data_IF_782249631473
#
_entry.id   IF_782249631473
#
_cell.length_a   1.000
_cell.length_b   1.000
_cell.length_c   1.000
_cell.angle_alpha   90.00
_cell.angle_beta   90.00
_cell.angle_gamma   90.00
#
_symmetry.space_group_name_H-M   'P 1'
#
loop_
_entity.id
_entity.type
_entity.pdbx_description
1 polymer ?
#
# COMPACT_ATOMS: atom_id res chain seq x y z
N UNK A 1 -8.47 -2.60 -4.90
CA UNK A 1 -7.78 -2.64 -5.75
C UNK A 1 -6.08 -2.23 -5.23
N UNK A 2 -5.92 -1.10 -4.31
CA UNK A 2 -4.74 -0.12 -3.63
C UNK A 2 -3.45 -1.28 -2.74
N UNK A 3 -4.60 -2.29 -2.31
CA UNK A 3 -3.87 -3.13 -1.86
C UNK A 3 -3.01 -3.94 -2.63
N UNK A 4 -3.77 -4.49 -3.86
CA UNK A 4 -2.57 -5.15 -4.55
C UNK A 4 -1.67 -4.19 -5.61
N UNK A 5 -1.99 -3.44 -6.18
CA UNK A 5 -1.31 -2.22 -7.21
C UNK A 5 -1.70 -0.81 -5.98
N UNK A 6 0.08 -0.49 -6.51
CA UNK A 6 0.60 0.71 -5.52
C UNK A 6 0.24 1.68 -7.04
N UNK A 7 0.97 1.27 -8.15
CA UNK A 7 1.36 1.95 -9.48
C UNK A 7 1.39 1.01 -10.45
N UNK A 8 -0.49 1.20 -10.45
CA UNK A 8 -1.25 0.52 -11.44
C UNK A 8 -0.87 1.11 -13.27
N UNK A 9 -0.77 0.77 -14.12
CA UNK A 9 -0.55 0.93 -15.16
C UNK A 9 -1.66 1.62 -15.96
N UNK A 10 -1.79 2.24 -16.89
CA UNK A 10 -2.97 2.56 -17.74
C UNK A 10 -4.12 1.31 -18.27
N UNK A 11 -3.01 0.27 -18.65
CA UNK A 11 -3.59 -1.12 -18.96
C UNK A 11 -4.26 -1.90 -18.29
N UNK A 12 -3.71 -1.93 -17.03
CA UNK A 12 -4.23 -2.38 -15.48
C UNK A 12 -5.55 -1.48 -15.42
N UNK A 13 -6.05 -0.08 -15.52
CA UNK A 13 -7.00 0.18 -14.81
C UNK A 13 -7.94 0.19 -16.21
N UNK A 14 -7.59 0.18 -17.09
CA UNK A 14 -8.70 -0.67 -18.44
C UNK A 14 -9.25 -1.94 -18.16
N UNK A 15 -8.83 -3.16 -17.80
CA UNK A 15 -8.60 -4.11 -17.88
C UNK A 15 -9.77 -4.26 -16.29
N UNK A 16 -9.52 -3.42 -15.28
CA UNK A 16 -10.28 -3.94 -14.20
C UNK A 16 -11.43 -2.88 -13.58
N UNK A 17 -11.55 -1.57 -14.89
CA UNK A 17 -12.82 -1.16 -14.84
C UNK A 17 -13.48 -0.98 -16.25
N UNK A 18 -14.29 -2.15 -17.03
CA UNK A 18 -14.37 -2.20 -17.93
C UNK A 18 -15.85 -1.40 -18.80
N UNK A 19 -16.37 -0.77 -17.35
CA UNK A 19 -17.73 -0.48 -17.45
C UNK A 19 -16.82 1.65 -18.08
N UNK A 20 -16.16 1.61 -17.30
CA UNK A 20 -15.47 3.17 -17.51
C UNK A 20 -15.25 3.20 -19.22
N UNK A 21 -15.80 4.42 -19.50
CA UNK A 21 -15.42 4.92 -20.93
C UNK A 21 -13.81 5.77 -20.99
N UNK A 22 -12.99 5.26 -21.07
CA UNK A 22 -11.57 5.54 -21.12
C UNK A 22 -11.52 6.84 -22.06
N UNK A 23 -10.77 8.14 -21.49
CA UNK A 23 -10.32 9.22 -22.31
C UNK A 23 -9.19 9.40 -22.17
N UNK A 24 -8.55 10.56 -22.01
CA UNK A 24 -7.28 11.22 -21.41
C UNK A 24 -7.64 11.76 -20.17
N UNK A 25 -8.75 12.92 -19.95
CA UNK A 25 -9.15 13.01 -18.80
C UNK A 25 -9.18 12.11 -17.52
N UNK A 26 -10.59 11.51 -17.76
CA UNK A 26 -10.31 10.10 -16.86
C UNK A 26 -9.62 9.38 -16.48
N UNK A 27 -8.30 9.05 -17.64
CA UNK A 27 -7.45 8.00 -17.15
C UNK A 27 -6.41 8.87 -16.48
N UNK A 28 -6.18 9.98 -16.20
CA UNK A 28 -5.50 11.30 -15.75
C UNK A 28 -6.11 11.08 -13.84
N UNK A 29 -7.48 11.53 -14.05
CA UNK A 29 -8.11 11.17 -12.93
C UNK A 29 -7.91 10.15 -11.90
N UNK A 30 -8.02 9.16 -12.77
CA UNK A 30 -7.82 7.45 -12.26
C UNK A 30 -6.24 7.20 -11.40
N UNK A 31 -5.40 8.05 -12.31
CA UNK A 31 -3.72 8.11 -12.14
C UNK A 31 -3.48 9.12 -10.74
N UNK A 32 -4.57 10.00 -10.60
CA UNK A 32 -4.38 11.03 -9.56
C UNK A 32 -4.98 10.33 -8.08
N UNK A 33 -6.07 9.77 -8.54
CA UNK A 33 -6.33 8.98 -7.42
C UNK A 33 -5.35 7.93 -6.71
N UNK A 34 -4.69 7.58 -7.24
CA UNK A 34 -3.72 6.08 -7.01
C UNK A 34 -2.12 7.22 -6.45
N UNK A 35 -2.30 8.03 -6.98
CA UNK A 35 -1.30 9.10 -6.52
C UNK A 35 -1.62 9.46 -4.87
N UNK A 36 -3.05 10.00 -4.86
CA UNK A 36 -3.60 10.87 -3.72
C UNK A 36 -3.40 9.47 -2.55
N UNK A 37 -3.69 7.85 -3.06
CA UNK A 37 -3.57 6.88 -2.04
C UNK A 37 -2.06 6.77 -1.84
N UNK A 38 -1.00 6.55 -2.52
CA UNK A 38 0.69 6.32 -2.45
C UNK A 38 0.84 8.02 -1.24
N UNK A 39 0.67 8.98 -1.54
CA UNK A 39 0.90 9.92 -1.13
C UNK A 39 0.46 9.74 1.03
N UNK A 40 -0.82 9.51 1.02
CA UNK A 40 -1.65 9.19 2.49
C UNK A 40 -0.56 8.04 3.10
N UNK A 41 -0.57 6.88 2.08
CA UNK A 41 0.31 5.34 2.58
C UNK A 41 1.91 5.86 3.19
N UNK A 42 2.33 6.95 2.15
CA UNK A 42 3.79 6.92 2.32
C UNK A 42 3.95 8.47 3.42
N UNK A 43 2.98 8.84 3.77
CA UNK A 43 2.88 10.00 5.00
C UNK A 43 2.30 8.74 6.43
N UNK A 44 2.19 7.98 5.93
CA UNK A 44 1.77 7.14 7.30
C UNK A 44 3.34 6.47 7.43
N UNK A 45 4.11 5.82 6.41
CA UNK A 45 4.98 5.10 6.80
C UNK A 45 5.89 6.01 7.50
N UNK A 46 6.10 7.46 7.10
CA UNK A 46 7.22 8.07 7.13
C UNK A 46 7.29 8.65 8.96
N UNK A 47 5.63 8.79 9.11
CA UNK A 47 5.19 9.08 10.07
C UNK A 47 5.40 8.35 11.22
N UNK A 48 5.48 6.81 10.94
CA UNK A 48 5.29 5.88 12.21
C UNK A 48 6.98 5.56 12.35
N UNK A 49 7.57 5.83 11.08
CA UNK A 49 9.01 5.49 11.20
C UNK A 49 9.82 6.68 12.05
N UNK A 50 9.55 8.03 11.79
CA UNK A 50 9.79 9.01 12.82
C UNK A 50 9.89 8.79 14.30
N UNK A 51 8.40 8.26 14.12
CA UNK A 51 8.10 8.03 15.92
C UNK A 51 8.85 6.87 16.72
N UNK A 52 9.22 5.86 15.48
CA UNK A 52 9.96 5.06 16.34
C UNK A 52 11.48 5.36 16.67
N UNK A 53 11.96 6.17 15.57
CA UNK A 53 13.43 6.99 15.56
C UNK A 53 13.42 7.72 16.67
N UNK A 54 12.20 8.19 17.38
CA UNK A 54 12.41 9.26 18.26
C UNK A 54 12.12 8.79 20.03
N UNK A 55 11.88 7.66 19.65
CA UNK A 55 11.15 6.80 20.78
C UNK A 55 13.05 5.51 20.96
N UNK A 56 13.86 5.52 20.16
CA UNK A 56 14.99 5.39 20.39
C UNK A 56 14.59 3.63 19.92
N UNK A 57 13.98 2.91 18.94
CA UNK A 57 13.93 1.87 18.75
C UNK A 57 15.63 1.55 18.28
N UNK A 58 16.32 0.91 18.85
CA UNK A 58 17.61 0.66 18.61
C UNK A 58 17.57 -0.82 17.17
N UNK A 59 17.99 -0.45 16.27
CA UNK A 59 17.92 -1.73 14.99
C UNK A 59 17.72 -3.11 15.48
N UNK A 60 17.89 -3.83 16.42
CA UNK A 60 17.41 -4.63 17.10
C UNK A 60 16.32 -5.11 17.65
N UNK A 61 15.71 -4.18 17.53
CA UNK A 61 13.64 -4.21 17.70
C UNK A 61 13.19 -4.88 16.63
N UNK A 62 13.32 -5.69 15.92
CA UNK A 62 12.59 -5.61 14.52
C UNK A 62 11.29 -6.17 15.29
N UNK A 63 10.59 -6.36 16.37
CA UNK A 63 9.45 -7.06 16.92
C UNK A 63 8.69 -5.41 16.50
N UNK A 64 9.13 -4.68 16.72
CA UNK A 64 8.12 -3.34 17.42
C UNK A 64 7.92 -2.31 15.87
N UNK A 65 8.81 -2.78 14.70
CA UNK A 65 8.62 -1.80 13.67
C UNK A 65 7.59 -3.49 12.72
N UNK A 66 6.71 -4.12 13.46
CA UNK A 66 6.04 -5.43 12.44
C UNK A 66 4.65 -4.35 12.31
N UNK A 67 4.46 -4.52 11.39
CA UNK A 67 3.41 -3.98 10.73
C UNK A 67 2.14 -5.11 11.05
N UNK A 68 1.07 -5.45 12.50
CA UNK A 68 0.78 -6.54 12.41
C UNK A 68 -0.79 -6.09 12.29
N UNK A 69 -1.69 -6.68 12.35
CA UNK A 69 -3.42 -5.94 11.95
C UNK A 69 -3.88 -6.28 13.16
N UNK A 70 -3.33 -6.08 14.60
CA UNK A 70 -3.64 -5.41 15.57
C UNK A 70 -2.86 -3.98 15.68
N UNK A 71 -2.01 -3.64 15.10
CA UNK A 71 -0.99 -2.57 14.95
C UNK A 71 -1.66 -1.41 14.61
N UNK A 72 -1.92 -0.13 15.68
CA UNK A 72 -2.26 1.09 14.98
C UNK A 72 -2.19 1.52 13.59
N UNK A 73 -0.96 1.45 13.16
CA UNK A 73 -0.79 1.62 11.75
C UNK A 73 -1.63 1.50 10.91
N UNK A 74 -1.63 -0.39 10.89
CA UNK A 74 -2.31 -1.40 10.16
C UNK A 74 -3.92 -0.62 10.37
N UNK A 75 -4.55 -0.52 11.23
CA UNK A 75 -5.85 -0.09 11.37
C UNK A 75 -6.21 1.40 10.46
N UNK A 76 -5.39 2.78 10.91
CA UNK A 76 -5.42 3.56 9.54
C UNK A 76 -5.23 3.21 8.63
N UNK A 77 -4.37 2.52 8.03
CA UNK A 77 -4.61 2.28 6.22
C UNK A 77 -5.92 1.36 6.14
N UNK A 78 -6.09 0.24 7.24
CA UNK A 78 -7.46 -0.35 6.90
C UNK A 78 -9.11 0.56 6.72
N UNK A 79 -8.93 1.62 7.94
CA UNK A 79 -9.80 2.30 7.46
C UNK A 79 -10.01 3.26 6.49
N UNK A 80 -8.74 3.65 6.02
CA UNK A 80 -8.55 4.79 4.73
C UNK A 80 -8.72 4.22 3.39
N UNK A 81 -8.50 2.60 3.50
CA UNK A 81 -8.79 2.28 2.26
C UNK A 81 -10.01 1.16 2.27
N UNK A 82 -10.25 1.01 3.18
CA UNK A 82 -11.47 -0.08 3.47
C UNK A 82 -12.73 0.66 4.68
N UNK A 83 -12.90 1.09 4.14
CA UNK A 83 -14.08 2.19 4.75
C UNK A 83 -14.95 1.09 5.30
N UNK A 84 -16.03 0.49 5.18
CA UNK A 84 -16.59 -1.01 4.86
C UNK A 84 -16.10 -1.74 6.16
N UNK A 85 -15.30 -2.05 6.16
CA UNK A 85 -14.26 -2.83 7.00
C UNK A 85 -15.03 -4.66 6.51
N UNK A 86 -15.27 -4.60 5.38
CA UNK A 86 -15.64 -6.02 4.96
C UNK A 86 -15.17 -6.92 4.10
N UNK A 87 -13.93 -6.19 3.30
CA UNK A 87 -12.54 -6.61 2.63
C UNK A 87 -11.80 -6.99 3.49
N UNK A 88 -11.16 -8.90 3.57
CA UNK A 88 -10.16 -8.88 3.89
C UNK A 88 -9.00 -8.47 3.03
N UNK A 89 -8.40 -7.69 3.81
CA UNK A 89 -6.81 -6.98 3.71
C UNK A 89 -5.77 -8.41 3.47
N UNK A 90 -5.32 -8.51 2.37
CA UNK A 90 -4.53 -9.70 1.40
C UNK A 90 -2.92 -9.67 2.43
N UNK A 91 -2.79 -10.73 3.22
CA UNK A 91 -0.92 -11.14 3.94
C UNK A 91 -0.05 -9.93 3.14
N UNK A 92 0.01 -10.37 2.09
CA UNK A 92 0.95 -9.53 0.78
C UNK A 92 0.81 -7.99 1.18
N UNK A 93 -0.20 -7.37 1.45
CA UNK A 93 -0.01 -6.04 1.73
C UNK A 93 0.56 -5.84 2.69
N UNK A 94 0.11 -6.59 3.76
CA UNK A 94 0.86 -6.03 4.88
C UNK A 94 2.45 -6.24 5.11
N UNK A 95 3.02 -7.74 4.64
CA UNK A 95 4.24 -7.62 4.34
C UNK A 95 4.84 -6.01 3.72
N UNK A 96 4.11 -6.38 2.45
CA UNK A 96 5.18 -4.94 1.79
C UNK A 96 4.80 -3.51 2.37
N UNK A 97 4.02 -3.42 3.39
CA UNK A 97 3.83 -2.12 4.55
C UNK A 97 4.68 -2.45 5.38
N UNK A 98 5.24 -3.50 5.40
CA UNK A 98 6.25 -3.29 6.75
C UNK A 98 7.19 -3.18 6.08
N UNK A 99 7.80 -3.83 5.28
CA UNK A 99 8.72 -3.61 4.40
C UNK A 99 9.40 -2.23 4.13
N UNK A 100 8.04 -1.34 4.24
CA UNK A 100 8.03 -0.07 3.48
C UNK A 100 8.41 0.82 5.10
N UNK A 101 7.58 0.35 5.60
CA UNK A 101 8.03 1.03 7.40
C UNK A 101 9.43 0.62 7.66
N UNK A 102 10.04 -0.35 7.40
CA UNK A 102 11.64 -0.83 7.75
C UNK A 102 12.35 0.09 6.80
N UNK A 103 11.62 0.46 5.56
CA UNK A 103 13.09 1.37 4.47
C UNK A 103 12.92 2.52 5.08
N UNK A 104 11.95 3.30 5.32
CA UNK A 104 11.70 4.65 6.15
C UNK A 104 12.38 4.56 7.17
N UNK A 105 12.18 3.72 8.40
CA UNK A 105 13.09 3.74 9.39
C UNK A 105 14.42 3.90 9.49
N UNK A 106 15.01 3.15 8.20
CA UNK A 106 16.48 2.71 7.82
C UNK A 106 17.10 3.81 7.55
N UNK A 107 16.40 4.71 6.34
CA UNK A 107 17.02 5.86 6.12
C UNK A 107 16.90 6.88 7.15
N UNK A 108 15.79 7.20 7.98
CA UNK A 108 15.40 8.06 8.95
C UNK A 108 16.55 8.01 9.64
N UNK A 109 16.88 6.70 10.03
CA UNK A 109 17.59 6.17 11.51
C UNK A 109 19.24 6.53 10.83
N UNK A 110 19.57 6.32 9.73
CA UNK A 110 20.63 6.61 9.09
C UNK A 110 21.18 8.51 8.69
N UNK A 111 19.86 9.12 9.17
CA UNK A 111 19.86 10.66 8.85
C UNK A 111 20.24 10.71 6.95
N UNK A 112 19.72 9.36 6.15
CA UNK A 112 19.50 10.34 4.72
C UNK A 112 18.26 10.54 4.44
N UNK A 113 17.67 11.43 5.08
CA UNK A 113 16.55 12.14 4.95
C UNK A 113 16.81 13.28 4.74
N UNK A 114 17.87 13.96 5.24
CA UNK A 114 18.29 14.96 4.72
C UNK A 114 18.23 15.27 2.75
N UNK A 115 18.25 14.26 2.36
CA UNK A 115 18.42 14.04 1.36
C UNK A 115 17.41 14.53 0.54
N UNK A 116 16.91 15.63 -0.21
CA UNK A 116 15.81 16.03 -1.22
C UNK A 116 14.92 14.83 -1.77
N UNK A 117 15.76 13.70 -2.25
CA UNK A 117 15.37 12.80 -3.15
C UNK A 117 15.51 11.06 -2.46
N UNK A 118 15.61 10.96 -1.07
CA UNK A 118 15.72 9.97 -0.07
C UNK A 118 14.82 9.05 -0.44
N UNK A 119 13.43 9.61 -0.48
CA UNK A 119 12.39 8.49 -0.63
C UNK A 119 12.99 7.99 -2.33
N UNK A 120 13.23 8.43 -3.03
CA UNK A 120 13.01 7.71 -4.33
C UNK A 120 13.53 6.26 -4.20
N UNK A 121 14.66 5.85 -3.95
CA UNK A 121 14.93 4.41 -3.71
C UNK A 121 14.05 3.76 -2.96
N UNK A 122 12.99 3.56 -1.94
CA UNK A 122 12.18 3.31 -1.13
C UNK A 122 10.92 2.86 -2.56
N UNK A 123 10.50 4.17 -2.81
CA UNK A 123 9.48 3.93 -4.11
C UNK A 123 10.05 2.87 -4.97
N UNK A 124 11.23 3.16 -5.55
CA UNK A 124 11.57 1.79 -6.40
C UNK A 124 11.55 0.58 -6.08
N UNK A 125 11.90 0.17 -4.56
CA UNK A 125 11.53 -0.89 -3.90
C UNK A 125 9.97 -1.29 -3.93
N UNK A 126 9.14 -0.18 -3.84
CA UNK A 126 7.84 -1.11 -3.48
C UNK A 126 7.16 -1.10 -4.84
N UNK A 127 7.48 -0.40 -5.64
CA UNK A 127 6.65 -0.10 -6.86
C UNK A 127 6.65 -1.77 -7.76
N UNK A 128 7.99 -2.09 -7.34
CA UNK A 128 8.47 -3.84 -7.90
C UNK A 128 7.60 -5.31 -7.02
N UNK A 129 7.26 -4.56 -6.09
CA UNK A 129 6.42 -5.29 -4.93
C UNK A 129 5.08 -5.34 -5.37
N UNK A 130 4.40 -4.58 -6.54
CA UNK A 130 3.03 -4.82 -7.00
C UNK A 130 3.09 -6.09 -7.27
N UNK A 131 1.54 -6.45 -6.89
CA UNK A 131 1.19 -8.00 -7.49
C UNK A 131 -0.42 -7.76 -8.49
N UNK A 132 -0.59 -9.13 -8.83
CA UNK A 132 -1.67 -9.00 -9.82
C UNK A 132 -3.13 -8.76 -9.33
N UNK A 133 -3.66 -7.81 -9.37
CA UNK A 133 -5.17 -7.65 -9.13
C UNK A 133 -5.65 -8.97 -8.96
N UNK A 134 -7.11 -9.33 -8.30
CA UNK A 134 -7.65 -10.70 -8.55
C UNK A 134 -8.87 -10.42 -9.36
N UNK A 135 -9.27 -11.43 -10.26
CA UNK A 135 -9.76 -11.22 -11.61
C UNK A 135 -11.72 -11.17 -11.07
N UNK A 136 -11.62 -11.27 -9.82
CA UNK A 136 -12.75 -10.97 -9.25
C UNK A 136 -13.27 -9.21 -8.94
N UNK A 137 -12.48 -8.60 -9.14
CA UNK A 137 -12.22 -7.19 -9.45
C UNK A 137 -12.77 -6.92 -10.66
N UNK A 138 -12.90 -7.44 -11.36
CA UNK A 138 -13.51 -7.22 -13.43
C UNK A 138 -14.84 -7.04 -13.17
N UNK A 139 -15.68 -7.89 -12.33
CA UNK A 139 -17.09 -8.17 -12.20
C UNK A 139 -18.01 -7.79 -11.21
N UNK A 140 -18.47 -6.66 -11.03
CA UNK A 140 -19.97 -6.79 -9.73
C UNK A 140 -20.78 -8.15 -10.37
N UNK A 141 -20.69 -9.03 -9.19
CA UNK A 141 -21.79 -10.24 -8.93
C UNK A 141 -20.51 -11.27 -9.15
N UNK A 142 -19.27 -11.65 -9.19
CA UNK A 142 -18.91 -13.17 -9.47
C UNK A 142 -18.67 -13.74 -7.67
N UNK A 143 -19.60 -14.93 -7.74
CA UNK A 143 -19.59 -15.29 -6.58
C UNK A 143 -18.26 -15.95 -5.80
N UNK A 144 -17.57 -15.30 -5.19
CA UNK A 144 -16.29 -15.62 -4.09
C UNK A 144 -16.83 -17.56 -4.33
N UNK A 145 -15.65 -18.26 -4.67
CA UNK A 145 -15.61 -19.38 -4.63
C UNK A 145 -16.07 -20.18 -3.00
N UNK A 146 -17.09 -20.59 -2.91
CA UNK A 146 -17.51 -21.30 -2.17
C UNK A 146 -16.93 -22.24 -1.80
N UNK A 147 -15.95 -22.56 -1.03
CA UNK A 147 -14.89 -23.86 -0.74
C UNK A 147 -16.23 -25.07 -0.28
N UNK A 148 -16.19 -26.16 -1.45
CA UNK A 148 -17.12 -27.47 -1.31
C UNK A 148 -15.73 -28.14 -1.26
N UNK A 149 -15.42 -28.23 0.05
CA UNK A 149 -15.29 -29.23 0.45
C UNK A 149 -15.68 -30.73 0.78
N UNK A 150 -15.97 -31.23 -0.35
CA UNK A 150 -16.33 -32.96 -0.69
C UNK A 150 -14.86 -33.89 -0.11
#
# INVERSE_FOLDING_TARGET
MFFYTRYPSSNTLKTYFPDVKFNRCITSQLIKWFSNFREFFYIQMERFARQAVREGVMGGGEAELRLRRDSELYRILNLHYNKSNDYHVPDRFVEISELALREFFTAIQAGRDADPCWKKSIYKIICKLDSPVPDSFRLPGCPTDTHSTG
#
